data_IF_130131883275
#
_entry.id   IF_130131883275
#
_cell.length_a   1.000
_cell.length_b   1.000
_cell.length_c   1.000
_cell.angle_alpha   90.00
_cell.angle_beta   90.00
_cell.angle_gamma   90.00
#
_symmetry.space_group_name_H-M   'P 1'
#
loop_
_entity.id
_entity.type
_entity.pdbx_description
1 polymer ?
#
# COMPACT_ATOMS: atom_id res chain seq x y z
N UNK A 1 9.79 2.44 30.28
CA UNK A 1 10.57 2.54 28.62
C UNK A 1 9.86 3.62 27.56
N UNK A 2 10.21 4.55 27.04
CA UNK A 2 9.99 5.69 26.12
C UNK A 2 9.82 4.86 24.94
N UNK A 3 8.87 5.15 24.10
CA UNK A 3 8.38 4.75 22.89
C UNK A 3 8.82 5.73 21.79
N UNK A 4 9.42 5.70 20.74
CA UNK A 4 9.39 6.28 19.78
C UNK A 4 8.76 6.11 18.69
N UNK A 5 8.55 6.99 17.78
CA UNK A 5 7.75 6.67 15.80
C UNK A 5 8.81 6.65 15.22
N UNK A 6 8.94 6.52 14.35
CA UNK A 6 10.21 7.01 13.39
C UNK A 6 9.21 6.50 12.03
N UNK A 7 8.93 7.45 10.94
CA UNK A 7 8.63 7.47 9.84
C UNK A 7 9.12 7.36 8.72
N UNK A 8 8.97 5.98 7.84
CA UNK A 8 10.03 5.95 6.54
C UNK A 8 9.32 6.11 5.34
N UNK A 9 9.85 7.14 4.67
CA UNK A 9 8.50 7.82 3.36
C UNK A 9 9.71 7.32 2.08
N UNK A 10 8.91 6.62 1.23
CA UNK A 10 9.35 5.62 -0.47
C UNK A 10 8.80 6.89 -1.29
N UNK A 11 9.89 6.91 -1.89
CA UNK A 11 9.72 8.11 -3.19
C UNK A 11 10.18 7.72 -4.57
N UNK A 12 9.75 8.62 -5.47
CA UNK A 12 10.57 8.69 -6.63
C UNK A 12 11.39 9.12 -6.78
N UNK A 13 12.49 8.60 -7.35
CA UNK A 13 13.64 9.29 -7.62
C UNK A 13 14.44 9.61 -9.25
N UNK A 14 13.42 8.50 -10.30
CA UNK A 14 13.77 8.89 -11.76
C UNK A 14 12.49 9.15 -12.32
N UNK A 15 12.46 9.38 -13.38
CA UNK A 15 11.67 9.56 -14.34
C UNK A 15 10.31 7.75 -14.53
N UNK A 16 9.03 7.95 -14.29
CA UNK A 16 8.41 7.04 -14.65
C UNK A 16 7.18 7.42 -15.15
N UNK A 17 7.25 6.48 -15.97
CA UNK A 17 5.75 6.46 -16.97
C UNK A 17 4.98 5.38 -16.88
N UNK A 18 3.72 6.13 -16.19
CA UNK A 18 2.57 5.30 -15.67
C UNK A 18 1.83 4.84 -16.96
N UNK A 19 0.82 3.49 -16.08
CA UNK A 19 0.03 3.55 -17.18
C UNK A 19 -0.44 4.40 -18.00
N UNK A 20 -1.67 4.64 -17.34
CA UNK A 20 -1.96 6.27 -18.16
C UNK A 20 -1.10 6.92 -19.24
N UNK A 21 0.33 6.37 -19.43
CA UNK A 21 1.00 7.51 -20.55
C UNK A 21 1.97 8.66 -19.93
N UNK A 22 1.35 9.22 -18.68
CA UNK A 22 2.26 10.23 -17.95
C UNK A 22 3.16 9.86 -17.53
N UNK A 23 4.46 10.97 -17.74
CA UNK A 23 6.01 10.76 -16.81
C UNK A 23 5.70 11.42 -15.87
N UNK A 24 6.11 11.38 -14.54
CA UNK A 24 6.17 11.53 -13.35
C UNK A 24 7.52 12.31 -13.76
N UNK A 25 8.84 12.70 -13.29
CA UNK A 25 9.67 13.30 -12.84
C UNK A 25 9.63 13.42 -11.56
N UNK A 26 10.63 11.65 -10.85
CA UNK A 26 11.08 11.25 -9.89
C UNK A 26 11.94 12.76 -9.09
N UNK A 27 11.93 13.04 -7.95
CA UNK A 27 12.54 14.32 -7.43
C UNK A 27 13.43 13.71 -6.05
N UNK A 28 12.97 12.49 -5.55
CA UNK A 28 13.80 12.27 -4.36
C UNK A 28 15.01 11.21 -4.50
N UNK A 29 15.53 10.97 -3.51
CA UNK A 29 16.91 10.75 -3.45
C UNK A 29 16.90 9.37 -3.05
N UNK A 30 15.82 8.55 -2.52
CA UNK A 30 15.83 7.62 -1.78
C UNK A 30 14.50 7.22 -1.19
N UNK A 31 14.96 6.90 0.46
CA UNK A 31 14.16 6.57 2.00
C UNK A 31 14.53 7.57 2.69
N UNK A 32 13.66 8.60 3.26
CA UNK A 32 13.44 9.45 3.70
C UNK A 32 13.32 8.85 4.94
N UNK A 33 13.74 9.13 6.46
CA UNK A 33 13.76 8.82 7.77
C UNK A 33 12.97 9.89 8.67
N UNK A 34 12.06 10.15 9.20
CA UNK A 34 12.09 11.62 9.87
C UNK A 34 11.41 10.96 11.19
N UNK A 35 11.57 11.26 12.14
CA UNK A 35 10.83 11.21 14.16
C UNK A 35 9.36 12.27 14.32
N UNK A 36 8.73 11.19 14.87
CA UNK A 36 7.20 11.27 14.80
C UNK A 36 7.12 12.63 16.31
N UNK A 37 6.98 13.70 16.22
CA UNK A 37 6.47 14.38 17.26
C UNK A 37 4.83 14.16 17.77
N UNK A 38 5.03 12.98 19.05
CA UNK A 38 3.56 12.29 19.34
C UNK A 38 2.95 13.61 19.91
N UNK A 39 3.21 14.13 20.28
CA UNK A 39 2.22 15.71 20.97
C UNK A 39 1.63 16.41 19.67
N UNK A 40 2.78 17.07 19.08
CA UNK A 40 1.98 18.11 17.77
C UNK A 40 1.94 17.03 16.18
N UNK A 41 2.40 16.09 16.21
CA UNK A 41 2.48 15.46 15.09
C UNK A 41 3.23 15.96 13.57
N UNK A 42 4.41 17.29 14.47
CA UNK A 42 5.70 17.50 13.57
C UNK A 42 6.67 16.17 13.25
N UNK A 43 7.29 16.60 12.33
CA UNK A 43 7.93 15.60 11.49
C UNK A 43 9.53 16.14 11.38
N UNK A 44 10.31 15.48 12.37
CA UNK A 44 12.00 15.66 12.39
C UNK A 44 12.68 14.78 11.61
N UNK A 45 13.58 15.61 10.64
CA UNK A 45 14.25 14.40 9.77
C UNK A 45 15.92 14.05 9.97
N UNK A 46 15.53 12.95 9.71
CA UNK A 46 16.71 12.00 10.69
C UNK A 46 17.97 11.31 9.56
N UNK A 47 17.19 11.22 8.32
CA UNK A 47 18.25 11.21 7.09
C UNK A 47 17.24 10.81 5.93
N UNK A 48 18.38 10.84 5.16
CA UNK A 48 17.92 10.28 3.56
C UNK A 48 18.76 8.80 3.42
N UNK A 49 18.15 7.66 3.15
CA UNK A 49 19.06 6.32 2.54
C UNK A 49 19.32 6.67 0.92
N UNK A 50 20.13 6.83 0.19
CA UNK A 50 20.21 7.63 -0.61
C UNK A 50 20.46 6.56 -1.88
N UNK A 51 20.36 6.51 -2.66
CA UNK A 51 21.02 5.45 -3.59
C UNK A 51 19.72 4.64 -3.79
N UNK A 52 18.63 4.26 -3.20
CA UNK A 52 17.67 3.69 -3.52
C UNK A 52 16.59 4.44 -4.30
N UNK A 53 16.73 3.40 -6.09
CA UNK A 53 16.01 3.85 -6.95
C UNK A 53 14.57 3.45 -6.97
N UNK A 54 13.66 4.62 -7.48
CA UNK A 54 12.41 4.51 -6.64
C UNK A 54 11.81 3.69 -5.77
N UNK A 55 12.02 3.71 -4.34
CA UNK A 55 11.75 2.93 -3.57
C UNK A 55 10.21 3.23 -3.30
N UNK A 56 9.34 3.05 -4.48
CA UNK A 56 7.70 3.55 -4.23
C UNK A 56 6.83 2.73 -3.32
N UNK A 57 7.10 1.67 -2.80
CA UNK A 57 7.09 0.71 -1.59
C UNK A 57 7.62 0.12 -0.52
N UNK A 58 7.33 0.01 0.44
CA UNK A 58 7.87 -0.14 1.88
C UNK A 58 7.43 -1.41 2.68
N UNK A 59 7.90 -2.17 3.46
CA UNK A 59 7.29 -2.56 3.79
C UNK A 59 8.27 -3.57 5.31
N UNK A 60 7.82 -3.62 6.23
CA UNK A 60 8.99 -3.99 7.30
C UNK A 60 8.79 -5.36 7.65
N UNK A 61 9.30 -6.00 8.19
CA UNK A 61 8.97 -7.48 8.82
C UNK A 61 8.31 -7.36 10.20
N UNK A 62 7.56 -8.35 10.64
CA UNK A 62 6.75 -8.70 11.75
C UNK A 62 7.59 -8.17 13.35
N UNK A 63 8.94 -7.82 12.91
CA UNK A 63 9.38 -8.23 13.88
C UNK A 63 10.37 -6.67 14.34
N UNK A 64 10.37 -5.76 13.29
CA UNK A 64 10.78 -4.49 12.36
C UNK A 64 12.26 -4.96 12.65
N UNK A 65 12.41 -5.60 12.18
CA UNK A 65 14.46 -6.22 11.98
C UNK A 65 15.12 -5.50 10.59
N UNK A 66 13.76 -5.50 9.50
CA UNK A 66 14.29 -6.17 8.27
C UNK A 66 13.39 -5.08 7.46
N UNK A 67 13.42 -4.03 6.82
CA UNK A 67 12.71 -3.37 5.47
C UNK A 67 13.26 -3.88 4.10
N UNK A 68 11.71 -4.09 3.13
CA UNK A 68 12.14 -4.30 2.11
C UNK A 68 11.61 -3.12 1.10
N UNK A 69 11.87 -2.94 -0.03
CA UNK A 69 11.57 -1.74 -0.76
C UNK A 69 11.33 -2.16 -2.07
N UNK A 70 10.32 -2.20 -2.27
CA UNK A 70 10.47 -2.50 -4.27
C UNK A 70 11.48 -1.07 -4.90
N UNK A 71 11.78 -1.64 -6.22
CA UNK A 71 12.34 -0.98 -6.90
C UNK A 71 11.44 -0.63 -8.46
N UNK A 72 10.55 0.00 -8.35
CA UNK A 72 9.80 -0.11 -9.52
C UNK A 72 10.65 0.60 -10.60
N UNK A 73 11.02 -0.15 -11.60
CA UNK A 73 11.70 -0.27 -12.63
C UNK A 73 11.10 -1.03 -14.07
N UNK A 74 11.34 -0.67 -15.15
CA UNK A 74 10.85 -1.17 -16.26
C UNK A 74 11.93 -2.58 -16.42
N UNK A 75 13.46 -2.14 -16.20
CA UNK A 75 14.56 -2.74 -16.38
C UNK A 75 15.44 -3.38 -15.63
N UNK A 76 15.68 -4.30 -14.83
CA UNK A 76 17.15 -4.54 -14.12
C UNK A 76 18.01 -5.49 -14.46
N UNK A 77 19.05 -5.44 -14.67
CA UNK A 77 20.46 -6.18 -15.07
C UNK A 77 20.67 -6.50 -16.59
N UNK A 78 19.91 -5.40 -17.32
CA UNK A 78 19.92 -5.30 -18.80
C UNK A 78 18.38 -6.64 -19.18
N UNK A 79 16.97 -7.06 -18.19
CA UNK A 79 16.38 -7.53 -18.36
C UNK A 79 15.09 -7.08 -18.21
N UNK A 80 13.72 -7.03 -18.76
CA UNK A 80 12.71 -6.40 -18.58
C UNK A 80 12.25 -7.03 -17.04
N UNK A 81 12.19 -6.04 -15.91
CA UNK A 81 11.51 -6.51 -14.49
C UNK A 81 12.03 -5.42 -13.60
N UNK A 82 11.76 -5.15 -12.46
CA UNK A 82 12.14 -4.52 -11.13
C UNK A 82 12.48 -5.16 -10.15
N UNK A 83 12.61 -4.67 -9.26
CA UNK A 83 13.70 -5.57 -8.48
C UNK A 83 12.79 -5.38 -6.91
N UNK A 84 13.35 -5.75 -5.76
CA UNK A 84 13.48 -5.75 -4.51
C UNK A 84 14.68 -5.56 -3.37
N UNK A 85 15.08 -4.13 -3.07
CA UNK A 85 15.56 -4.00 -2.08
C UNK A 85 15.87 -4.57 -0.85
N UNK A 86 16.53 -5.63 0.18
CA UNK A 86 16.40 -6.14 1.50
C UNK A 86 17.39 -4.93 2.10
N UNK A 87 16.88 -4.65 3.56
CA UNK A 87 17.49 -3.72 5.03
C UNK A 87 17.50 -3.92 5.98
N UNK A 88 18.51 -4.35 6.55
CA UNK A 88 18.25 -4.76 8.34
C UNK A 88 18.34 -3.53 8.38
N UNK A 89 17.12 -3.21 9.70
CA UNK A 89 16.90 -1.78 10.50
C UNK A 89 18.11 -2.05 12.03
N UNK A 90 18.77 -0.88 11.71
CA UNK A 90 19.77 -1.02 13.23
C UNK A 90 18.44 -0.36 14.40
N UNK A 91 18.40 -1.39 15.76
CA UNK A 91 17.20 -1.18 16.34
C UNK A 91 17.64 0.13 17.30
N UNK A 92 18.39 0.92 17.70
CA UNK A 92 18.63 2.06 18.33
C UNK A 92 18.23 3.66 17.29
N UNK A 93 18.95 3.26 16.02
CA UNK A 93 18.75 4.57 15.38
C UNK A 93 17.63 4.34 14.17
N UNK A 94 17.45 3.34 13.65
CA UNK A 94 16.25 3.22 12.91
C UNK A 94 17.31 3.05 11.60
N UNK A 95 18.73 3.10 11.46
CA UNK A 95 19.15 2.97 10.42
C UNK A 95 18.71 2.14 9.36
N UNK A 96 18.94 1.80 7.88
CA UNK A 96 19.00 0.62 7.34
C UNK A 96 20.39 0.84 6.48
N UNK A 97 20.75 -0.44 6.89
CA UNK A 97 21.56 -1.10 5.63
C UNK A 97 21.41 -2.21 5.23
N UNK A 98 22.34 -1.77 3.66
CA UNK A 98 21.32 -2.52 1.99
C UNK A 98 22.17 -4.16 2.68
N UNK A 99 21.62 -4.90 2.73
CA UNK A 99 21.69 -6.74 2.44
C UNK A 99 21.79 -7.06 0.99
N UNK A 100 20.43 -7.17 0.47
CA UNK A 100 21.05 -7.52 -1.13
C UNK A 100 19.87 -7.16 -1.82
N UNK A 101 19.72 -7.61 -2.59
CA UNK A 101 18.88 -7.20 -4.20
C UNK A 101 18.24 -8.31 -5.31
N UNK A 102 17.28 -8.20 -5.19
CA UNK A 102 16.63 -9.47 -6.25
C UNK A 102 15.44 -9.28 -7.18
N UNK A 103 15.53 -10.00 -8.79
CA UNK A 103 14.62 -9.69 -9.37
C UNK A 103 13.15 -9.90 -9.34
N UNK A 104 12.39 -9.17 -9.71
CA UNK A 104 10.69 -9.64 -8.86
C UNK A 104 10.19 -10.62 -10.31
N UNK A 105 10.91 -10.44 -11.61
CA UNK A 105 10.62 -10.89 -13.18
C UNK A 105 9.58 -10.07 -13.80
N UNK A 106 8.85 -9.10 -13.38
CA UNK A 106 8.05 -8.38 -13.44
C UNK A 106 8.46 -7.10 -13.87
N UNK A 107 8.03 -6.19 -14.80
CA UNK A 107 7.86 -4.89 -14.81
C UNK A 107 6.72 -3.58 -14.04
N UNK A 108 7.63 -2.47 -13.10
CA UNK A 108 6.91 -1.89 -12.52
C UNK A 108 6.43 -2.80 -10.77
N UNK A 109 7.23 -2.95 -10.22
CA UNK A 109 6.84 -3.27 -8.87
C UNK A 109 6.72 -2.35 -7.67
N UNK A 110 5.34 -2.33 -7.88
CA UNK A 110 4.40 -1.06 -7.37
C UNK A 110 4.12 -1.29 -5.71
N UNK A 111 4.01 -2.79 -5.25
CA UNK A 111 3.69 -2.91 -3.82
C UNK A 111 4.90 -4.44 -3.35
N UNK A 112 4.79 -3.97 -1.87
CA UNK A 112 5.72 -5.23 -1.39
C UNK A 112 4.95 -5.62 -0.36
N UNK A 113 5.10 -6.93 0.76
CA UNK A 113 4.78 -7.10 1.85
C UNK A 113 5.06 -8.55 2.23
N UNK A 114 5.37 -8.17 3.78
CA UNK A 114 6.64 -9.59 4.41
C UNK A 114 5.25 -10.44 5.26
N UNK A 115 5.07 -11.88 5.46
CA UNK A 115 4.30 -12.47 6.00
C UNK A 115 4.63 -13.05 6.99
N UNK A 116 3.40 -12.66 8.09
CA UNK A 116 3.60 -12.43 9.67
C UNK A 116 4.86 -14.14 10.26
N UNK A 117 5.29 -14.71 9.23
CA UNK A 117 6.39 -15.69 9.47
C UNK A 117 7.91 -14.76 9.20
N UNK A 118 7.79 -14.03 8.66
CA UNK A 118 9.22 -13.28 8.21
C UNK A 118 9.71 -13.97 7.36
N UNK A 119 9.02 -15.45 6.39
CA UNK A 119 9.70 -15.77 6.09
C UNK A 119 9.74 -15.89 4.59
N UNK A 120 8.68 -15.01 3.63
CA UNK A 120 8.77 -14.51 2.31
C UNK A 120 7.97 -13.35 1.93
N UNK A 121 8.40 -12.70 1.04
CA UNK A 121 8.32 -11.23 0.61
C UNK A 121 7.20 -11.46 -0.57
N UNK A 122 6.30 -10.72 -0.86
CA UNK A 122 4.98 -10.94 -2.23
C UNK A 122 4.93 -9.63 -2.61
N UNK A 123 5.33 -9.48 -3.75
CA UNK A 123 5.45 -8.54 -4.76
C UNK A 123 4.21 -8.48 -5.83
N UNK A 124 3.78 -7.43 -6.25
CA UNK A 124 2.75 -7.06 -7.25
C UNK A 124 3.35 -6.14 -8.53
N UNK A 125 3.89 -6.90 -9.63
CA UNK A 125 4.40 -5.85 -10.52
C UNK A 125 3.14 -5.44 -11.48
N UNK A 126 2.82 -3.92 -11.14
CA UNK A 126 1.78 -3.56 -11.80
C UNK A 126 1.36 -3.92 -13.85
N UNK A 127 3.15 -3.32 -14.36
CA UNK A 127 2.84 -3.04 -15.87
C UNK A 127 2.95 -4.61 -16.69
N UNK A 128 3.54 -5.28 -15.63
CA UNK A 128 3.63 -7.03 -16.18
C UNK A 128 2.31 -7.64 -15.89
N UNK A 129 1.51 -6.78 -14.88
CA UNK A 129 0.55 -7.89 -14.40
C UNK A 129 0.58 -9.21 -14.03
N UNK A 130 1.57 -9.16 -13.02
CA UNK A 130 2.21 -10.41 -12.45
C UNK A 130 2.32 -10.55 -10.59
N UNK A 131 2.78 -11.79 -9.90
CA UNK A 131 2.87 -11.45 -8.70
C UNK A 131 4.32 -12.15 -8.86
N UNK A 132 5.45 -11.91 -7.47
CA UNK A 132 6.46 -12.81 -7.48
C UNK A 132 6.54 -12.75 -6.11
N UNK A 133 6.88 -14.08 -5.83
CA UNK A 133 7.49 -14.36 -4.27
C UNK A 133 8.87 -14.63 -4.07
N UNK A 134 9.34 -14.24 -3.02
CA UNK A 134 10.68 -14.06 -2.34
C UNK A 134 11.28 -14.85 -1.12
N UNK A 135 11.71 -15.82 -0.62
CA UNK A 135 12.23 -16.84 0.15
C UNK A 135 13.09 -15.39 1.39
N UNK A 136 12.93 -15.28 2.24
CA UNK A 136 13.69 -14.38 3.22
C UNK A 136 14.59 -15.40 4.08
N UNK A 137 15.78 -14.87 4.24
CA UNK A 137 16.78 -15.69 5.19
C UNK A 137 16.47 -15.25 6.47
N UNK A 138 17.34 -16.08 7.40
CA UNK A 138 17.46 -15.32 8.88
C UNK A 138 18.01 -14.27 8.66
N UNK A 139 18.77 -13.77 8.16
CA UNK A 139 20.21 -12.62 8.32
C UNK A 139 18.96 -11.66 7.54
N UNK A 140 17.47 -11.61 6.62
CA UNK A 140 16.94 -10.84 6.51
C UNK A 140 17.46 -10.48 4.85
N UNK A 141 18.05 -11.29 4.02
CA UNK A 141 18.45 -11.42 2.69
C UNK A 141 17.28 -11.82 2.02
N UNK A 142 16.95 -11.71 0.69
CA UNK A 142 16.21 -12.32 -0.30
C UNK A 142 16.87 -13.50 -0.69
N UNK A 143 16.69 -14.42 -0.88
CA UNK A 143 16.39 -15.46 -2.03
C UNK A 143 15.90 -15.32 -3.08
N UNK A 144 16.22 -16.25 -4.40
CA UNK A 144 15.92 -16.11 -5.68
C UNK A 144 14.23 -16.35 -5.48
N UNK A 145 13.64 -15.58 -6.41
CA UNK A 145 11.84 -16.15 -6.29
C UNK A 145 11.62 -17.47 -6.42
N UNK A 146 11.01 -17.67 -5.43
CA UNK A 146 10.23 -19.01 -5.20
C UNK A 146 8.76 -19.17 -5.84
N UNK A 147 8.30 -17.98 -6.73
CA UNK A 147 7.33 -18.31 -7.62
C UNK A 147 7.06 -16.83 -8.18
N UNK A 148 6.71 -17.36 -9.42
CA UNK A 148 6.28 -16.17 -10.03
C UNK A 148 4.88 -16.54 -10.98
N UNK A 149 3.53 -15.39 -10.83
CA UNK A 149 2.59 -15.64 -11.39
C UNK A 149 2.17 -14.28 -12.85
N UNK A 150 2.10 -15.14 -14.13
CA UNK A 150 1.40 -14.25 -14.79
C UNK A 150 -0.21 -14.22 -15.16
N UNK A 151 -0.41 -12.83 -14.96
CA UNK A 151 -2.34 -13.23 -14.91
C UNK A 151 -2.54 -12.58 -16.23
N UNK A 152 -3.80 -13.31 -16.90
CA UNK A 152 -3.82 -13.00 -18.16
C UNK A 152 -5.05 -12.09 -18.50
N UNK A 153 -5.79 -11.69 -19.51
CA UNK A 153 -7.09 -10.94 -19.60
C UNK A 153 -7.04 -9.78 -19.99
N UNK A 154 -8.75 -8.88 -19.78
CA UNK A 154 -8.13 -7.89 -20.03
C UNK A 154 -9.99 -7.25 -19.66
N UNK A 155 -10.02 -6.01 -18.96
CA UNK A 155 -11.37 -5.66 -18.75
C UNK A 155 -11.95 -4.52 -19.60
N UNK A 156 -12.98 -3.86 -19.61
CA UNK A 156 -13.76 -2.75 -20.59
C UNK A 156 -12.94 -1.57 -20.91
N UNK A 157 -12.38 -1.18 -20.35
CA UNK A 157 -11.69 -0.06 -20.53
C UNK A 157 -10.04 -0.08 -21.73
N UNK A 158 -10.21 0.12 -22.32
CA UNK A 158 -9.03 -0.68 -23.51
C UNK A 158 -8.12 0.97 -22.75
N UNK A 159 -7.99 1.84 -22.81
CA UNK A 159 -6.68 2.73 -22.36
C UNK A 159 -6.44 2.41 -20.75
N UNK A 160 -7.03 1.57 -19.73
CA UNK A 160 -6.42 1.21 -18.55
C UNK A 160 -6.50 -0.16 -18.20
N UNK A 161 -7.26 -0.67 -19.26
CA UNK A 161 -7.26 -2.13 -18.87
C UNK A 161 -7.26 -3.24 -20.00
N UNK A 162 -6.35 -2.75 -21.06
CA UNK A 162 -5.71 -3.65 -22.10
C UNK A 162 -5.29 -5.15 -21.92
N UNK A 163 -4.61 -5.15 -20.64
CA UNK A 163 -4.20 -5.96 -20.27
C UNK A 163 -4.23 -6.16 -18.18
N UNK A 164 -4.02 -7.19 -17.95
CA UNK A 164 -3.40 -7.61 -16.22
C UNK A 164 -2.70 -6.24 -15.77
N UNK A 165 -3.36 -6.28 -14.43
CA UNK A 165 -2.32 -5.02 -14.05
C UNK A 165 -2.59 -5.33 -11.76
N UNK A 166 -2.09 -5.94 -11.93
CA UNK A 166 -1.65 -6.77 -10.34
C UNK A 166 -0.82 -5.49 -9.48
N UNK A 167 -1.90 -5.05 -8.78
CA UNK A 167 -1.17 -3.21 -7.86
C UNK A 167 -0.96 -3.57 -6.39
N UNK A 168 -1.84 -4.42 -5.52
CA UNK A 168 -1.04 -4.81 -4.51
C UNK A 168 -1.39 -6.43 -3.91
N UNK A 169 -0.87 -7.20 -2.95
CA UNK A 169 -0.50 -7.90 -2.70
C UNK A 169 -1.18 -7.69 -0.94
N UNK A 170 -2.05 -8.69 -0.47
CA UNK A 170 -2.51 -8.63 0.99
C UNK A 170 -2.67 -10.39 1.32
N UNK A 171 -2.27 -10.22 2.58
CA UNK A 171 -2.80 -11.82 3.04
C UNK A 171 -3.74 -11.74 4.33
N UNK A 172 -4.71 -12.70 4.57
CA UNK A 172 -5.30 -13.40 5.65
C UNK A 172 -4.22 -13.50 7.04
N UNK A 173 -5.08 -12.94 7.83
CA UNK A 173 -4.50 -12.93 9.22
C UNK A 173 -4.27 -14.75 9.27
N UNK A 174 -4.16 -15.56 9.28
CA UNK A 174 -3.72 -16.57 9.49
C UNK A 174 -2.58 -17.21 8.06
N UNK A 175 -2.33 -16.69 6.90
CA UNK A 175 -1.18 -16.52 6.19
C UNK A 175 -1.68 -17.97 5.13
N UNK A 176 -3.30 -18.22 5.12
CA UNK A 176 -3.32 -19.11 4.27
C UNK A 176 -4.03 -18.73 2.74
N UNK A 177 -4.43 -17.47 2.68
CA UNK A 177 -4.96 -16.80 1.48
C UNK A 177 -4.02 -15.81 1.17
N UNK A 178 -3.97 -15.63 -0.08
CA UNK A 178 -3.33 -14.36 -0.51
C UNK A 178 -4.00 -13.24 -1.80
N UNK A 179 -4.55 -12.33 -1.79
CA UNK A 179 -5.42 -11.60 -2.08
C UNK A 179 -4.79 -10.59 -3.44
N UNK A 180 -4.98 -10.53 -4.67
CA UNK A 180 -4.20 -9.72 -5.50
C UNK A 180 -4.91 -9.17 -6.14
N UNK A 181 -5.50 -7.76 -5.96
CA UNK A 181 -6.48 -6.69 -6.96
C UNK A 181 -5.25 -6.77 -8.00
N UNK A 182 -5.99 -6.78 -9.24
CA UNK A 182 -5.75 -6.49 -10.53
C UNK A 182 -6.74 -5.30 -11.41
N UNK A 183 -6.27 -4.24 -11.36
CA UNK A 183 -6.74 -3.20 -12.05
C UNK A 183 -7.21 -3.46 -13.38
N UNK A 184 -6.56 -4.19 -13.88
CA UNK A 184 -6.58 -4.30 -15.11
C UNK A 184 -8.21 -5.55 -15.47
N UNK A 185 -7.97 -6.81 -14.94
CA UNK A 185 -8.98 -7.53 -14.98
C UNK A 185 -10.40 -7.47 -14.01
N UNK A 186 -10.52 -6.34 -13.43
CA UNK A 186 -11.35 -5.90 -12.61
C UNK A 186 -11.49 -7.11 -11.63
N UNK A 187 -10.63 -8.07 -10.95
CA UNK A 187 -11.04 -9.10 -9.83
C UNK A 187 -9.69 -8.45 -8.81
N UNK A 188 -10.52 -9.64 -7.83
CA UNK A 188 -9.51 -9.73 -6.71
C UNK A 188 -9.33 -10.96 -6.70
N UNK A 189 -8.26 -11.73 -6.93
CA UNK A 189 -7.48 -12.52 -7.53
C UNK A 189 -7.02 -13.22 -6.25
N UNK A 190 -7.61 -15.14 -5.80
CA UNK A 190 -7.38 -15.01 -4.41
C UNK A 190 -6.55 -16.91 -4.73
N UNK A 191 -5.48 -16.50 -4.34
CA UNK A 191 -4.44 -17.88 -3.80
C UNK A 191 -4.27 -18.88 -2.69
N UNK A 192 -4.54 -19.82 -2.41
CA UNK A 192 -3.90 -20.66 -1.58
C UNK A 192 -2.33 -20.25 -1.28
N UNK A 193 -1.97 -19.68 -0.09
CA UNK A 193 -0.09 -19.90 0.10
C UNK A 193 0.03 -21.27 0.43
N UNK A 194 1.14 -21.58 0.19
CA UNK A 194 1.70 -22.52 0.83
C UNK A 194 2.88 -22.33 1.21
N UNK A 195 3.06 -22.03 2.63
CA UNK A 195 3.64 -20.88 3.20
C UNK A 195 5.14 -21.99 3.76
N UNK A 196 5.17 -23.14 3.27
CA UNK A 196 6.84 -24.13 3.62
C UNK A 196 7.25 -23.52 1.86
N UNK A 197 6.41 -23.59 1.05
CA UNK A 197 7.35 -23.62 -0.34
C UNK A 197 7.76 -21.98 -0.93
N UNK A 198 6.72 -20.99 -0.59
CA UNK A 198 6.41 -19.85 -0.81
C UNK A 198 5.63 -19.94 -1.82
N UNK A 199 4.65 -21.18 -2.55
CA UNK A 199 4.29 -20.69 -3.60
C UNK A 199 2.41 -20.38 -3.63
N UNK A 200 1.83 -20.04 -4.58
CA UNK A 200 0.92 -19.62 -4.53
C UNK A 200 0.42 -20.46 -5.67
N UNK A 201 -0.88 -21.13 -5.02
CA UNK A 201 -1.87 -21.97 -5.76
C UNK A 201 -3.24 -21.11 -6.32
N UNK A 202 -3.93 -20.98 -7.34
CA UNK A 202 -5.27 -20.36 -7.43
C UNK A 202 -6.26 -21.51 -6.46
N UNK A 203 -7.03 -20.59 -5.61
CA UNK A 203 -8.14 -21.07 -4.72
C UNK A 203 -9.05 -21.86 -5.50
N UNK A 204 -9.83 -22.59 -4.34
CA UNK A 204 -11.09 -23.35 -5.33
C UNK A 204 -12.18 -22.35 -6.37
N UNK A 205 -12.58 -21.02 -5.42
CA UNK A 205 -12.89 -19.63 -5.96
C UNK A 205 -11.72 -18.93 -6.28
N UNK A 206 -11.01 -19.09 -7.60
CA UNK A 206 -10.25 -18.08 -7.44
C UNK A 206 -10.07 -16.64 -7.88
N UNK A 207 -11.16 -16.09 -7.41
CA UNK A 207 -11.26 -14.65 -7.89
C UNK A 207 -12.82 -14.26 -7.47
N UNK A 208 -12.46 -12.74 -7.03
CA UNK A 208 -14.20 -11.96 -6.39
C UNK A 208 -14.31 -10.66 -7.96
N UNK A 209 -14.96 -10.83 -8.63
CA UNK A 209 -15.15 -9.97 -9.59
C UNK A 209 -15.93 -8.08 -9.36
N UNK A 210 -15.30 -6.97 -9.34
CA UNK A 210 -15.86 -5.88 -9.36
C UNK A 210 -16.75 -5.49 -10.27
N UNK A 211 -17.36 -4.64 -10.19
CA UNK A 211 -18.20 -4.15 -11.37
C UNK A 211 -17.26 -3.76 -12.76
N UNK A 212 -17.31 -3.87 -13.86
CA UNK A 212 -16.47 -4.07 -14.73
C UNK A 212 -16.29 -2.21 -15.42
N UNK A 213 -15.29 -2.20 -15.06
CA UNK A 213 -14.25 -0.68 -14.99
C UNK A 213 -14.03 0.03 -13.97
N UNK A 214 -14.25 -0.78 -12.47
CA UNK A 214 -13.90 -0.50 -11.68
C UNK A 214 -12.50 -0.12 -10.95
N UNK A 215 -11.72 -0.76 -11.79
CA UNK A 215 -10.40 -1.25 -11.12
C UNK A 215 -9.46 -1.08 -10.28
N UNK A 216 -9.66 -2.75 -9.29
CA UNK A 216 -9.51 -2.59 -7.66
C UNK A 216 -7.97 -2.72 -7.60
N UNK A 217 -7.80 -1.82 -6.44
CA UNK A 217 -6.01 -1.10 -6.48
C UNK A 217 -5.30 -2.02 -5.31
N UNK A 218 -6.27 -1.36 -3.89
CA UNK A 218 -5.70 -2.06 -2.70
C UNK A 218 -6.72 -2.34 -1.97
N UNK A 219 -6.73 -3.95 -1.18
CA UNK A 219 -7.32 -4.31 -0.38
C UNK A 219 -7.10 -4.13 1.31
N UNK A 220 -7.79 -3.52 2.29
CA UNK A 220 -7.59 -3.71 3.55
C UNK A 220 -8.72 -4.38 4.71
N UNK A 221 -7.98 -5.30 5.15
CA UNK A 221 -8.81 -5.98 5.98
C UNK A 221 -9.20 -5.35 7.60
N UNK A 222 -10.05 -5.39 7.87
CA UNK A 222 -10.47 -5.03 9.20
C UNK A 222 -9.61 -5.59 10.16
N UNK A 223 -9.68 -5.38 11.67
CA UNK A 223 -8.78 -5.84 12.35
C UNK A 223 -9.47 -7.49 12.73
N UNK A 224 -10.59 -7.44 12.97
CA UNK A 224 -11.27 -8.82 12.97
C UNK A 224 -11.50 -9.84 12.32
N UNK A 225 -10.53 -9.62 11.14
CA UNK A 225 -10.41 -10.26 10.32
C UNK A 225 -11.81 -10.95 9.16
N UNK A 226 -12.61 -9.93 9.80
CA UNK A 226 -14.08 -10.70 9.35
C UNK A 226 -14.71 -10.04 8.08
N UNK A 227 -13.89 -8.16 7.73
CA UNK A 227 -14.67 -7.83 6.71
C UNK A 227 -13.06 -7.19 5.75
N UNK A 228 -12.90 -6.95 4.32
CA UNK A 228 -12.53 -6.71 3.27
C UNK A 228 -12.90 -5.10 2.70
N UNK A 229 -12.46 -4.28 2.84
CA UNK A 229 -12.59 -2.67 2.06
C UNK A 229 -11.34 -2.74 0.64
N UNK A 230 -12.07 -2.78 -0.69
CA UNK A 230 -11.50 -3.24 -1.41
C UNK A 230 -11.39 -1.67 -2.38
N UNK A 231 -10.35 -0.90 -2.18
CA UNK A 231 -10.82 0.84 -3.26
C UNK A 231 -10.81 0.54 -4.39
N UNK A 232 -11.28 0.54 -5.40
CA UNK A 232 -11.70 0.86 -6.72
C UNK A 232 -10.61 1.86 -7.44
N UNK A 233 -10.44 1.79 -8.59
CA UNK A 233 -9.33 3.21 -8.76
C UNK A 233 -10.32 3.98 -9.63
N UNK A 234 -10.66 3.16 -10.81
CA UNK A 234 -11.02 3.71 -12.23
C UNK A 234 -12.53 4.50 -11.77
N UNK A 235 -13.14 3.95 -11.06
CA UNK A 235 -14.94 4.36 -10.73
C UNK A 235 -14.64 5.22 -9.47
N UNK A 236 -13.60 5.44 -8.42
CA UNK A 236 -13.51 5.72 -7.36
C UNK A 236 -14.84 5.76 -6.26
N UNK A 237 -14.88 4.40 -6.12
CA UNK A 237 -15.53 3.75 -5.49
C UNK A 237 -14.40 2.60 -4.30
N UNK A 238 -15.49 2.22 -2.95
CA UNK A 238 -15.53 1.44 -1.88
C UNK A 238 -16.17 -0.07 -2.45
N UNK A 239 -15.11 -1.34 -2.42
CA UNK A 239 -16.70 -2.04 -2.52
C UNK A 239 -16.17 -2.73 -0.83
N UNK A 240 -17.02 -3.17 -0.57
CA UNK A 240 -17.43 -3.87 1.29
C UNK A 240 -17.61 -4.82 1.11
N UNK A 241 -16.76 -5.82 1.82
CA UNK A 241 -16.64 -7.44 1.50
C UNK A 241 -16.71 -8.33 2.47
N UNK A 242 -17.62 -8.75 2.94
CA UNK A 242 -17.54 -9.71 3.73
C UNK A 242 -16.69 -11.03 3.93
N UNK A 243 -15.83 -11.90 4.32
CA UNK A 243 -14.39 -12.81 4.08
C UNK A 243 -14.78 -14.13 5.25
N UNK A 244 -14.72 -15.09 4.46
CA UNK A 244 -15.11 -16.76 4.96
C UNK A 244 -13.06 -16.91 4.92
N UNK A 245 -12.89 -17.13 6.03
CA UNK A 245 -10.90 -16.95 6.12
C UNK A 245 -11.49 -18.74 6.62
N UNK A 246 -12.20 -19.98 6.17
CA UNK A 246 -12.16 -21.10 5.82
C UNK A 246 -12.02 -21.54 4.53
N UNK A 247 -12.70 -20.90 3.60
CA UNK A 247 -12.83 -20.88 1.96
C UNK A 247 -11.62 -20.22 1.55
N UNK A 248 -11.08 -19.26 1.78
CA UNK A 248 -10.69 -17.69 1.24
C UNK A 248 -11.81 -17.35 0.70
N UNK A 249 -13.07 -17.11 0.80
CA UNK A 249 -13.60 -15.61 0.10
C UNK A 249 -14.47 -14.82 -0.14
N UNK A 250 -15.15 -13.95 -0.96
CA UNK A 250 -15.57 -12.72 -0.52
C UNK A 250 -17.22 -12.62 -0.82
N UNK A 251 -17.71 -12.03 0.20
CA UNK A 251 -19.28 -11.70 -0.50
C UNK A 251 -19.14 -10.36 -0.34
N UNK A 252 -20.13 -9.36 -1.59
CA UNK A 252 -20.18 -7.82 -1.60
C UNK A 252 -21.31 -7.87 -0.39
N UNK A 253 -20.91 -6.89 0.55
CA UNK A 253 -22.19 -5.95 1.29
C UNK A 253 -22.74 -4.88 0.60
N UNK A 254 -22.01 -3.85 -0.15
CA UNK A 254 -22.20 -3.10 -0.20
C UNK A 254 -21.09 -1.86 -1.11
N UNK A 255 -21.09 -1.30 -2.05
CA UNK A 255 -20.55 -0.25 -2.73
C UNK A 255 -20.89 0.82 -1.93
N UNK A 256 -19.68 1.52 -2.15
CA UNK A 256 -19.94 3.05 -1.78
C UNK A 256 -19.16 4.21 -2.40
N UNK A 257 -19.03 4.97 -3.00
CA UNK A 257 -18.62 6.35 -3.67
C UNK A 257 -17.30 6.52 -2.49
N UNK A 258 -16.48 7.16 -2.77
CA UNK A 258 -15.36 7.90 -2.19
C UNK A 258 -15.25 9.20 -2.87
N UNK A 259 -16.10 9.68 -3.66
CA UNK A 259 -16.28 11.46 -3.76
C UNK A 259 -17.30 12.19 -3.33
N UNK A 260 -17.38 13.47 -2.65
CA UNK A 260 -18.52 13.99 -2.74
C UNK A 260 -20.05 13.64 -4.26
N UNK A 261 -20.72 13.85 -3.66
CA UNK A 261 -21.90 13.97 -4.47
C UNK A 261 -21.83 14.84 -5.94
N UNK A 262 -21.62 16.12 -5.42
CA UNK A 262 -21.54 17.31 -6.33
C UNK A 262 -19.93 17.60 -6.73
N UNK A 263 -19.11 16.70 -6.33
CA UNK A 263 -17.31 16.42 -7.12
C UNK A 263 -18.09 16.66 -8.58
N UNK A 264 -17.62 17.32 -9.41
CA UNK A 264 -17.48 17.00 -11.09
C UNK A 264 -16.19 17.70 -11.73
N UNK A 265 -14.86 16.48 -11.73
CA UNK A 265 -14.01 16.60 -12.31
C UNK A 265 -13.50 15.15 -12.83
N UNK A 266 -12.27 15.07 -12.90
CA UNK A 266 -11.43 14.01 -12.90
C UNK A 266 -10.94 13.29 -11.38
N UNK A 267 -11.19 12.26 -11.32
CA UNK A 267 -10.17 11.49 -10.09
C UNK A 267 -10.31 10.76 -10.19
N UNK A 268 -9.11 9.71 -9.67
CA UNK A 268 -9.21 8.06 -9.42
C UNK A 268 -8.30 7.60 -7.84
N UNK A 269 -8.85 6.78 -7.05
CA UNK A 269 -8.17 6.23 -6.06
C UNK A 269 -6.93 6.11 -5.96
N UNK A 270 -6.66 5.93 -4.70
CA UNK A 270 -5.14 5.58 -4.26
C UNK A 270 -5.38 4.32 -3.30
N UNK A 271 -5.30 4.31 -1.85
CA UNK A 271 -5.03 3.93 -0.96
C UNK A 271 -6.35 3.79 0.10
N UNK A 272 -6.36 2.89 0.47
CA UNK A 272 -7.09 2.24 1.67
C UNK A 272 -6.33 1.90 3.04
N UNK A 273 -6.89 2.52 4.13
CA UNK A 273 -6.42 1.85 5.43
C UNK A 273 -7.42 2.05 6.34
N UNK A 274 -7.64 1.02 7.21
CA UNK A 274 -8.38 0.72 8.30
C UNK A 274 -7.16 1.25 9.62
N UNK A 275 -8.52 2.26 10.46
CA UNK A 275 -8.03 2.72 11.64
C UNK A 275 -7.29 1.21 12.58
N UNK A 276 -6.47 1.47 13.57
CA UNK A 276 -5.90 0.59 14.23
C UNK A 276 -7.49 -0.03 15.56
N UNK A 277 -8.25 1.05 15.71
CA UNK A 277 -9.29 0.69 16.04
C UNK A 277 -10.25 -0.38 15.68
N UNK A 278 -10.10 -0.43 14.29
CA UNK A 278 -11.47 -0.89 13.40
C UNK A 278 -12.24 -0.03 13.36
N UNK A 279 -12.79 1.00 13.93
CA UNK A 279 -13.90 1.95 13.74
C UNK A 279 -14.05 2.97 12.91
N UNK A 280 -13.01 3.11 12.03
CA UNK A 280 -13.10 3.86 10.58
C UNK A 280 -11.79 3.36 9.38
N UNK A 281 -12.44 3.59 8.48
CA UNK A 281 -12.19 3.39 6.90
C UNK A 281 -11.36 4.47 6.77
N UNK A 282 -10.04 5.26 5.80
CA UNK A 282 -10.09 6.18 5.01
C UNK A 282 -9.76 5.44 3.38
N UNK A 283 -9.63 6.75 2.41
CA UNK A 283 -9.43 6.23 1.17
C UNK A 283 -9.17 7.52 0.66
N UNK A 284 -8.06 7.29 -0.04
CA UNK A 284 -7.77 8.68 -1.04
C UNK A 284 -8.00 8.67 -2.25
N UNK A 285 -8.33 10.13 -2.40
CA UNK A 285 -8.83 10.93 -4.22
C UNK A 285 -7.41 11.52 -4.62
N UNK A 286 -7.25 10.97 -5.70
CA UNK A 286 -5.81 11.44 -6.70
C UNK A 286 -6.99 12.35 -7.89
N UNK A 287 -6.85 13.91 -7.42
CA UNK A 287 -7.84 14.75 -8.25
C UNK A 287 -8.57 15.63 -7.61
N UNK A 288 -9.56 14.80 -6.85
CA UNK A 288 -10.38 15.47 -5.73
C UNK A 288 -9.41 16.20 -4.44
N UNK A 289 -7.85 15.04 -4.30
CA UNK A 289 -6.93 15.75 -3.30
C UNK A 289 -7.38 15.93 -2.03
N UNK A 290 -8.25 14.38 -1.27
CA UNK A 290 -8.85 14.16 -0.22
C UNK A 290 -8.60 12.93 0.43
N UNK A 291 -8.86 12.61 1.59
CA UNK A 291 -9.34 11.32 2.11
C UNK A 291 -10.85 11.54 2.84
N UNK A 292 -11.27 10.28 1.86
CA UNK A 292 -12.91 9.91 2.06
C UNK A 292 -13.01 9.28 3.20
N UNK A 293 -13.41 9.64 4.44
CA UNK A 293 -13.75 8.92 5.83
C UNK A 293 -14.92 8.61 6.11
N UNK A 294 -14.86 7.25 6.64
CA UNK A 294 -15.94 6.03 7.01
C UNK A 294 -16.11 6.00 8.18
N UNK A 295 -17.10 5.38 8.91
CA UNK A 295 -17.13 4.86 10.05
C UNK A 295 -17.83 3.83 9.30
N UNK A 296 -17.99 2.60 10.68
CA UNK A 296 -17.15 1.03 10.48
C UNK A 296 -18.81 0.76 11.53
N UNK A 297 -19.80 -0.01 10.61
CA UNK A 297 -20.88 -0.90 11.58
C UNK A 297 -19.81 -1.74 12.44
N UNK A 298 -20.04 -1.61 13.58
CA UNK A 298 -18.83 -2.62 13.84
C UNK A 298 -19.39 -4.45 14.24
N UNK A 299 -20.98 -4.40 13.65
CA UNK A 299 -21.87 -5.79 13.76
C UNK A 299 -21.82 -6.10 11.99
N UNK A 300 -21.85 -5.62 11.23
CA UNK A 300 -22.15 -5.97 9.98
C UNK A 300 -21.01 -5.03 8.88
N UNK A 301 -19.52 -4.53 9.70
CA UNK A 301 -18.35 -4.15 8.58
C UNK A 301 -19.06 -3.10 7.40
N UNK A 302 -20.35 -2.70 7.14
CA UNK A 302 -20.57 -1.97 6.15
C UNK A 302 -20.29 -0.12 6.53
N UNK A 303 -19.56 0.66 5.54
CA UNK A 303 -19.73 1.74 5.95
C UNK A 303 -20.32 3.01 5.55
N UNK A 304 -20.31 3.84 6.58
CA UNK A 304 -21.13 5.17 6.68
C UNK A 304 -20.37 6.41 6.54
N UNK A 305 -20.38 6.89 5.39
CA UNK A 305 -19.37 8.24 5.38
C UNK A 305 -19.51 9.49 6.19
N UNK A 306 -18.34 9.53 6.31
CA UNK A 306 -19.03 10.77 7.68
C UNK A 306 -18.22 12.09 7.32
N UNK A 307 -17.50 12.35 6.06
CA UNK A 307 -16.99 13.80 5.22
C UNK A 307 -15.46 12.98 4.32
N UNK A 308 -15.37 14.28 3.83
CA UNK A 308 -14.18 14.35 2.72
C UNK A 308 -12.77 15.06 3.91
N UNK A 309 -12.12 15.27 3.95
CA UNK A 309 -10.94 15.94 4.22
C UNK A 309 -9.95 16.47 2.80
N UNK A 310 -10.08 17.87 2.92
CA UNK A 310 -8.48 18.03 1.81
C UNK A 310 -7.00 17.83 2.26
N UNK A 311 -6.38 16.85 1.52
CA UNK A 311 -4.85 16.84 1.87
C UNK A 311 -3.78 17.47 1.82
N UNK A 312 -4.19 19.19 1.28
CA UNK A 312 -3.83 20.08 1.78
C UNK A 312 -2.27 20.01 0.88
N UNK A 313 -2.66 19.41 -0.35
CA UNK A 313 -1.52 19.16 -1.36
C UNK A 313 -2.14 18.41 -2.78
N UNK A 314 -1.70 18.00 -3.49
CA UNK A 314 -2.37 17.02 -4.76
C UNK A 314 -1.35 15.52 -5.25
N UNK A 315 -2.44 14.95 -5.32
CA UNK A 315 -2.10 13.50 -5.72
C UNK A 315 -1.64 13.21 -4.46
N UNK A 316 -2.68 12.70 -3.61
CA UNK A 316 -2.34 11.70 -2.38
C UNK A 316 -2.61 10.48 -2.61
N UNK A 317 -1.23 9.96 -3.14
CA UNK A 317 -0.87 8.54 -3.41
C UNK A 317 -1.14 7.25 -2.67
N UNK A 318 -0.78 7.82 -1.46
CA UNK A 318 -0.19 7.08 -0.25
C UNK A 318 -0.52 8.02 0.96
N UNK A 319 -1.15 7.37 1.91
CA UNK A 319 -1.22 7.94 3.47
C UNK A 319 -1.09 6.27 4.67
N UNK A 320 -0.27 7.19 5.71
CA UNK A 320 -0.11 6.50 6.59
C UNK A 320 -0.92 6.69 7.69
N UNK A 321 -1.25 5.73 8.72
CA UNK A 321 -1.94 6.08 9.88
C UNK A 321 -0.95 5.61 10.98
N UNK A 322 -0.51 6.33 12.06
CA UNK A 322 0.29 5.95 12.98
C UNK A 322 -0.04 4.67 13.68
N UNK A 323 0.65 3.51 14.36
CA UNK A 323 0.03 2.21 14.98
C UNK A 323 -0.74 2.59 16.46
N UNK A 324 -0.31 4.23 17.03
CA UNK A 324 -1.37 4.57 18.09
C UNK A 324 -3.10 5.26 17.59
N UNK A 325 -3.16 5.25 16.37
CA UNK A 325 -4.49 5.37 15.94
C UNK A 325 -4.47 7.13 15.85
N UNK A 326 -3.53 7.87 16.61
CA UNK A 326 -3.61 9.23 16.59
C UNK A 326 -3.60 10.17 15.53
N UNK A 327 -2.76 9.82 14.70
CA UNK A 327 -2.14 10.79 13.48
C UNK A 327 -2.43 9.93 12.30
N UNK A 328 -2.45 10.84 11.36
CA UNK A 328 -2.25 10.26 9.37
C UNK A 328 -1.55 11.86 9.16
N UNK A 329 -1.04 10.54 8.15
CA UNK A 329 0.49 11.03 7.48
C UNK A 329 -0.34 11.12 6.17
N UNK A 330 -0.64 12.61 5.15
CA UNK A 330 -0.69 11.96 3.60
C UNK A 330 0.27 12.15 3.00
N UNK A 331 0.64 11.23 2.07
CA UNK A 331 1.80 11.89 1.07
C UNK A 331 1.02 12.32 -0.39
N UNK A 332 1.20 13.36 -0.50
CA UNK A 332 0.98 14.32 -1.65
C UNK A 332 1.92 14.48 -2.56
N UNK A 333 2.54 13.52 -4.01
CA UNK A 333 2.73 13.01 -4.82
C UNK A 333 3.58 14.17 -5.53
N UNK A 334 2.44 15.25 -6.08
CA UNK A 334 2.64 16.21 -6.87
C UNK A 334 3.38 17.10 -6.64
N UNK A 335 2.81 17.82 -5.18
CA UNK A 335 3.18 18.68 -4.11
C UNK A 335 3.97 19.08 -3.52
N UNK A 336 5.33 17.44 -3.58
CA UNK A 336 6.42 17.45 -2.84
C UNK A 336 6.01 17.58 -1.28
N UNK A 337 4.88 16.94 -0.81
CA UNK A 337 4.97 17.32 0.70
C UNK A 337 4.43 16.00 1.78
N UNK A 338 4.62 15.97 2.66
CA UNK A 338 3.74 14.81 3.76
C UNK A 338 3.19 16.22 4.86
N UNK A 339 2.06 16.00 4.96
CA UNK A 339 0.88 16.65 5.43
C UNK A 339 0.03 15.48 6.59
N UNK A 340 0.07 16.65 7.65
CA UNK A 340 0.09 15.55 9.34
C UNK A 340 -1.37 15.80 9.48
N UNK A 341 -2.49 15.32 10.08
CA UNK A 341 -3.70 15.34 10.46
C UNK A 341 -3.51 14.24 11.70
N UNK A 342 -4.18 15.10 12.60
CA UNK A 342 -5.12 14.89 14.26
C UNK A 342 -6.65 14.26 13.70
N UNK A 343 -6.72 12.57 14.19
CA UNK A 343 -7.39 11.32 14.34
C UNK A 343 -8.11 12.08 15.33
N UNK A 344 -9.59 12.30 15.13
CA UNK A 344 -10.71 12.29 16.46
C UNK A 344 -11.01 11.07 16.64
N UNK A 345 -10.58 10.25 17.62
CA UNK A 345 -10.83 8.90 17.99
C UNK A 345 -12.26 8.62 18.00
N UNK A 346 -13.44 9.73 17.87
CA UNK A 346 -14.91 9.35 18.66
C UNK A 346 -15.70 9.43 17.45
N UNK A 347 -15.36 10.69 16.40
CA UNK A 347 -15.93 10.70 14.64
C UNK A 347 -14.89 10.27 13.53
N UNK A 348 -14.01 9.45 13.98
CA UNK A 348 -12.79 9.57 12.81
C UNK A 348 -12.64 10.62 11.66
N UNK A 349 -13.06 12.19 12.43
CA UNK A 349 -12.87 13.23 11.43
C UNK A 349 -10.95 13.51 11.09
N UNK A 350 -10.39 14.44 10.68
CA UNK A 350 -9.57 14.62 10.17
C UNK A 350 -9.03 16.03 10.60
N UNK A 351 -8.33 16.51 11.31
CA UNK A 351 -7.97 18.06 11.85
C UNK A 351 -6.17 18.02 11.06
N UNK A 352 -5.91 19.00 9.81
CA UNK A 352 -4.81 19.19 10.02
C UNK A 352 -3.94 19.82 11.41
N UNK A 353 -2.91 19.19 11.30
CA UNK A 353 -1.74 20.33 12.80
C UNK A 353 -1.59 21.08 12.49
N UNK A 354 -1.10 21.45 11.30
CA UNK A 354 -0.16 22.85 10.88
C UNK A 354 1.14 22.25 10.44
N UNK A 355 1.34 20.93 10.23
CA UNK A 355 2.50 20.58 9.95
C UNK A 355 2.55 19.82 8.76
N UNK A 356 3.54 20.33 7.97
CA UNK A 356 3.47 20.42 6.64
C UNK A 356 4.91 20.01 6.27
N UNK A 357 5.35 18.92 6.00
CA UNK A 357 7.25 18.45 5.61
C UNK A 357 7.32 18.41 4.09
N UNK A 358 8.42 18.90 3.44
CA UNK A 358 8.68 18.84 2.41
C UNK A 358 9.44 17.57 2.23
N UNK A 359 8.99 17.05 1.52
CA UNK A 359 9.68 15.37 0.73
C UNK A 359 9.15 15.31 -0.90
N UNK A 360 10.40 15.23 -1.11
CA UNK A 360 10.06 15.36 -2.68
C UNK A 360 9.70 13.95 -3.28
N UNK A 361 8.48 14.03 -4.18
CA UNK A 361 7.61 12.63 -5.00
C UNK A 361 7.29 11.79 -3.69
N UNK A 362 6.61 11.74 -2.71
CA UNK A 362 6.56 10.91 -1.60
C UNK A 362 5.29 10.51 -2.10
N UNK A 363 5.60 8.78 -1.85
CA UNK A 363 4.52 7.39 -2.42
C UNK A 363 4.09 6.34 -1.48
N UNK A 364 5.13 6.48 -0.41
CA UNK A 364 4.47 5.30 0.72
C UNK A 364 5.08 5.47 2.09
N UNK A 365 4.22 5.80 2.99
CA UNK A 365 4.57 5.81 4.28
C UNK A 365 4.54 4.96 5.20
N UNK A 366 5.51 4.40 6.05
CA UNK A 366 5.82 3.39 6.84
C UNK A 366 5.95 3.66 8.10
N UNK A 367 5.48 3.12 9.36
CA UNK A 367 6.10 3.63 10.76
C UNK A 367 6.86 2.14 11.47
N UNK A 368 7.88 2.95 11.90
CA UNK A 368 8.40 2.08 12.96
C UNK A 368 8.45 2.30 14.39
N UNK A 369 7.95 1.08 15.12
CA UNK A 369 7.68 1.94 16.76
C UNK A 369 9.23 1.58 17.27
N UNK A 370 9.60 1.87 18.10
CA UNK A 370 10.56 1.58 18.72
C UNK A 370 10.60 1.79 20.15
N UNK A 371 11.22 0.99 21.06
CA UNK A 371 11.70 0.84 22.67
C UNK A 371 13.06 1.62 23.07
N UNK A 372 12.66 2.93 23.35
CA UNK A 372 14.00 3.60 23.67
C UNK A 372 13.99 3.54 25.09
N UNK A 373 15.49 3.72 25.77
CA UNK A 373 15.81 3.44 27.12
C UNK A 373 16.39 1.98 27.75
#
# INVERSE_FOLDING_TARGET
MKTETLVYVGTYTEPIRFGTGKILQGKGEGIYVYRLDETSGALEPVRVVAGVVNPSYLAFDSTQRFLYAVNELKSYEGKPGGSVSAFGVEPKAGDLTFLNKQPTHGTDPCHVLVNKKDSHVFVANFMSGSVCVLPVREDGCLEAASDFLQHHGSGIDPARQAGPHAHSVTLDAANRFAFVPDLGLDKLLVYRLDPRRGMLEPNAVPWFKVKPGAGPRHLAFHPSGKWGYLINELDSTLTVLSYDGRSGTFEELHVVPTLPEDFRGESTCADVQVAPSGRFVYASNRGHDSLAIYKVDQRTGRLTCVGHEPTQGKTPRSFGIDPTGRFLLAANQDTDSLVTFRIDSRSGRLRPTGAVTPVPTPVCVKFLLRKTG
#
